data_IF_754839342890
#
_entry.id   IF_754839342890
#
_cell.length_a   1.000
_cell.length_b   1.000
_cell.length_c   1.000
_cell.angle_alpha   90.00
_cell.angle_beta   90.00
_cell.angle_gamma   90.00
#
_symmetry.space_group_name_H-M   'P 1'
#
loop_
_entity.id
_entity.type
_entity.pdbx_description
1 polymer ?
#
# COMPACT_ATOMS: atom_id res chain seq x y z
N UNK A 1 -21.42 -1.76 -15.11
CA UNK A 1 -20.22 0.01 -15.69
C UNK A 1 -19.49 -1.20 -16.03
N UNK A 2 -19.34 0.25 -17.43
CA UNK A 2 -18.15 0.42 -18.12
C UNK A 2 -16.78 0.65 -17.42
N UNK A 3 -15.20 0.19 -17.79
CA UNK A 3 -14.55 0.20 -17.53
C UNK A 3 -14.09 1.71 -16.99
N UNK A 4 -14.18 3.27 -17.83
CA UNK A 4 -14.47 4.43 -17.70
C UNK A 4 -15.10 4.78 -16.26
N UNK A 5 -16.33 4.36 -15.80
CA UNK A 5 -17.01 4.75 -14.73
C UNK A 5 -16.62 4.07 -13.60
N UNK A 6 -16.09 2.60 -13.95
CA UNK A 6 -15.65 1.69 -12.92
C UNK A 6 -14.06 2.71 -12.26
N UNK A 7 -13.21 3.62 -13.10
CA UNK A 7 -12.45 4.39 -13.16
C UNK A 7 -12.85 5.72 -12.12
N UNK A 8 -13.71 5.98 -12.51
CA UNK A 8 -14.08 7.26 -12.01
C UNK A 8 -14.80 7.29 -10.59
N UNK A 9 -15.82 6.14 -9.86
CA UNK A 9 -16.02 5.58 -9.21
C UNK A 9 -14.54 5.33 -8.10
N UNK A 10 -14.05 4.46 -8.72
CA UNK A 10 -13.36 4.57 -7.64
C UNK A 10 -11.68 5.34 -6.96
N UNK A 11 -11.38 6.29 -8.54
CA UNK A 11 -10.29 7.44 -8.45
C UNK A 11 -9.21 6.65 -8.47
N UNK A 12 -9.39 5.92 -9.37
CA UNK A 12 -8.17 5.49 -10.19
C UNK A 12 -8.21 5.68 -12.06
N UNK A 13 -7.35 5.03 -12.84
CA UNK A 13 -7.07 5.55 -14.24
C UNK A 13 -7.41 4.09 -14.76
N UNK A 14 -7.70 4.28 -15.98
CA UNK A 14 -8.33 2.88 -16.41
C UNK A 14 -6.91 2.32 -16.25
N UNK A 15 -5.69 2.56 -16.63
CA UNK A 15 -4.57 1.84 -16.98
C UNK A 15 -4.74 0.82 -15.47
N UNK A 16 -4.65 1.60 -14.61
CA UNK A 16 -4.55 0.88 -13.46
C UNK A 16 -5.33 -0.66 -13.35
N UNK A 17 -6.76 -0.13 -13.65
CA UNK A 17 -7.76 -1.16 -14.01
C UNK A 17 -7.35 -2.29 -14.84
N UNK A 18 -6.90 -1.76 -15.77
CA UNK A 18 -6.42 -2.87 -16.81
C UNK A 18 -4.90 -3.70 -16.11
N UNK A 19 -4.16 -2.90 -15.36
CA UNK A 19 -3.06 -3.74 -14.71
C UNK A 19 -3.54 -4.91 -13.71
N UNK A 20 -5.03 -4.47 -12.82
CA UNK A 20 -5.33 -5.39 -12.40
C UNK A 20 -6.38 -6.27 -12.54
N UNK A 21 -6.32 -6.48 -14.18
CA UNK A 21 -6.97 -7.61 -14.44
C UNK A 21 -5.95 -8.11 -14.57
N UNK A 22 -5.26 -7.58 -15.42
CA UNK A 22 -3.56 -8.71 -15.59
C UNK A 22 -2.94 -9.27 -15.31
N UNK A 23 -3.11 -8.66 -13.27
CA UNK A 23 -2.61 -9.69 -12.25
C UNK A 23 -3.66 -10.70 -11.30
N UNK A 24 -4.84 -10.57 -12.16
CA UNK A 24 -6.15 -11.65 -11.86
C UNK A 24 -6.58 -11.38 -10.69
N UNK A 25 -6.60 -9.34 -10.33
CA UNK A 25 -7.44 -8.63 -9.47
C UNK A 25 -8.46 -8.44 -8.82
N UNK A 26 -8.70 -8.06 -10.80
CA UNK A 26 -10.03 -7.44 -10.87
C UNK A 26 -10.78 -8.42 -12.13
N UNK A 27 -11.89 -9.02 -12.14
CA UNK A 27 -12.20 -9.63 -13.40
C UNK A 27 -13.81 -8.64 -13.77
N UNK A 28 -13.98 -8.77 -15.32
CA UNK A 28 -15.05 -8.05 -15.62
C UNK A 28 -15.90 -9.35 -16.53
N UNK A 29 -16.97 -9.18 -16.61
CA UNK A 29 -18.22 -10.02 -17.34
C UNK A 29 -18.75 -8.89 -18.36
N UNK A 30 -18.52 -10.24 -19.31
CA UNK A 30 -19.10 -9.88 -20.72
C UNK A 30 -19.96 -9.75 -20.83
N UNK A 31 -20.21 -8.50 -21.37
CA UNK A 31 -22.21 -8.47 -22.26
C UNK A 31 -22.27 -9.45 -23.26
N UNK A 32 -23.36 -10.18 -23.60
CA UNK A 32 -23.75 -10.75 -24.69
C UNK A 32 -22.73 -10.31 -26.12
N UNK A 33 -22.56 -8.91 -26.71
CA UNK A 33 -21.63 -8.35 -27.14
C UNK A 33 -19.97 -8.44 -27.71
N UNK A 34 -20.07 -8.90 -26.16
CA UNK A 34 -18.57 -9.38 -25.69
C UNK A 34 -18.04 -7.80 -25.22
N UNK A 35 -18.42 -6.94 -25.03
CA UNK A 35 -18.39 -5.93 -23.89
C UNK A 35 -17.85 -6.00 -22.79
N UNK A 36 -16.48 -5.77 -21.97
CA UNK A 36 -16.24 -5.75 -20.50
C UNK A 36 -17.61 -5.27 -19.87
N UNK A 37 -18.02 -5.52 -18.91
CA UNK A 37 -18.72 -4.81 -17.42
C UNK A 37 -18.89 -5.40 -16.37
N UNK A 38 -18.12 -4.03 -15.58
CA UNK A 38 -17.81 -4.50 -14.17
C UNK A 38 -19.49 -4.52 -12.57
N UNK A 39 -19.46 -4.96 -11.96
CA UNK A 39 -20.97 -4.88 -11.29
C UNK A 39 -20.78 -3.61 -10.40
N UNK A 40 -21.39 -3.40 -9.84
CA UNK A 40 -21.34 -2.61 -8.85
C UNK A 40 -20.22 -2.14 -7.81
N UNK A 41 -20.38 -3.65 -7.09
CA UNK A 41 -19.43 -4.15 -6.00
C UNK A 41 -17.57 -3.69 -6.55
N UNK A 42 -17.73 -3.87 -7.93
CA UNK A 42 -15.86 -3.61 -7.85
C UNK A 42 -15.35 -2.62 -7.75
N UNK A 43 -16.44 -1.51 -7.55
CA UNK A 43 -15.59 -0.19 -6.77
C UNK A 43 -15.51 -0.39 -5.77
N UNK A 44 -15.71 -0.91 -4.83
CA UNK A 44 -15.56 -1.20 -3.54
C UNK A 44 -14.04 -1.77 -3.51
N UNK A 45 -14.29 -3.39 -4.83
CA UNK A 45 -12.93 -4.33 -4.51
C UNK A 45 -11.75 -3.20 -5.06
N UNK A 46 -11.92 -2.53 -6.32
CA UNK A 46 -10.89 -1.44 -6.59
C UNK A 46 -10.11 -0.82 -5.28
N UNK A 47 -11.03 -0.52 -4.94
CA UNK A 47 -10.60 0.42 -3.57
C UNK A 47 -9.75 -0.40 -2.13
N UNK A 48 -10.04 -1.84 -2.34
CA UNK A 48 -9.78 -2.42 -1.26
C UNK A 48 -8.21 -2.91 -1.60
N UNK A 49 -8.20 -2.96 -3.08
CA UNK A 49 -6.70 -3.77 -3.40
C UNK A 49 -6.27 -2.40 -3.93
N UNK A 50 -6.38 -1.24 -3.76
CA UNK A 50 -5.31 0.23 -3.85
C UNK A 50 -4.97 0.34 -2.25
N UNK A 51 -5.78 0.17 -1.09
CA UNK A 51 -5.42 -0.13 0.29
C UNK A 51 -4.03 -1.55 0.60
N UNK A 52 -4.62 -2.49 -0.01
CA UNK A 52 -3.48 -3.19 -0.11
C UNK A 52 -2.09 -3.13 -0.43
N UNK A 53 -1.93 -2.43 -1.38
CA UNK A 53 -0.75 -1.65 -2.80
C UNK A 53 -0.43 -0.79 -1.52
N UNK A 54 -1.26 0.36 -1.06
CA UNK A 54 -0.22 1.63 -0.27
C UNK A 54 0.03 0.45 0.63
N UNK A 55 -0.11 -0.42 1.82
CA UNK A 55 -0.11 -1.12 2.66
C UNK A 55 1.53 -1.94 2.20
N UNK A 56 1.78 -1.94 1.20
CA UNK A 56 3.33 -2.73 0.76
C UNK A 56 2.90 -3.38 0.29
N UNK A 57 1.80 -4.47 0.19
CA UNK A 57 1.58 -5.63 -0.34
C UNK A 57 1.59 -6.47 -2.17
N UNK A 58 2.16 -7.24 -2.18
CA UNK A 58 2.46 -7.55 -3.95
C UNK A 58 1.12 -8.31 -4.38
N UNK A 59 1.13 -7.67 -5.79
CA UNK A 59 -0.18 -8.49 -6.59
C UNK A 59 -0.01 -10.10 -6.38
N UNK A 60 0.66 -11.05 -5.85
CA UNK A 60 0.91 -12.09 -5.39
C UNK A 60 -0.14 -12.18 -4.36
N UNK A 61 0.48 -11.68 -3.11
CA UNK A 61 -0.20 -11.57 -1.79
C UNK A 61 -1.60 -11.22 -1.57
N UNK A 62 -2.56 -9.91 -2.51
CA UNK A 62 -3.25 -9.40 -3.07
C UNK A 62 -4.07 -10.70 -3.58
N UNK A 63 -3.82 -11.06 -4.38
CA UNK A 63 -4.77 -12.57 -5.46
C UNK A 63 -4.88 -13.64 -4.25
N UNK A 64 -3.59 -13.96 -3.64
CA UNK A 64 -4.01 -14.99 -2.25
C UNK A 64 -5.37 -14.54 -1.76
N UNK A 65 -5.39 -13.15 -0.79
CA UNK A 65 -6.51 -13.04 0.20
C UNK A 65 -7.70 -12.45 -0.61
N UNK A 66 -7.59 -12.70 -2.06
CA UNK A 66 -9.19 -12.35 -2.58
C UNK A 66 -10.46 -13.30 -2.93
N UNK A 67 -9.97 -14.44 -2.83
CA UNK A 67 -10.73 -15.29 -2.91
C UNK A 67 -11.87 -15.50 -1.20
N UNK A 68 -11.09 -14.76 -0.16
CA UNK A 68 -11.60 -14.98 1.34
C UNK A 68 -12.73 -13.79 1.11
N UNK A 69 -12.45 -12.35 0.00
CA UNK A 69 -12.95 -11.13 0.27
C UNK A 69 -14.05 -11.32 -0.64
N UNK A 70 -13.83 -12.24 -1.66
CA UNK A 70 -14.84 -12.58 -2.70
C UNK A 70 -16.23 -13.29 -1.97
N UNK A 71 -15.90 -14.23 -1.08
CA UNK A 71 -17.09 -14.66 -0.36
C UNK A 71 -16.76 -14.98 1.31
N UNK A 72 -16.49 -13.20 1.14
CA UNK A 72 -17.32 -12.32 2.56
C UNK A 72 -16.82 -13.57 4.05
N UNK A 73 -15.88 -13.91 3.70
CA UNK A 73 -15.31 -15.41 4.62
C UNK A 73 -13.53 -14.76 5.22
N UNK A 74 -13.89 -14.80 6.14
CA UNK A 74 -12.29 -14.39 7.08
C UNK A 74 -11.70 -15.83 8.23
N UNK A 75 -11.02 -16.18 7.15
CA UNK A 75 -10.43 -17.41 7.50
C UNK A 75 -9.47 -17.13 8.60
N UNK A 76 -8.61 -18.12 9.45
CA UNK A 76 -7.45 -17.99 10.14
C UNK A 76 -6.52 -17.96 9.29
N UNK A 77 -6.56 -18.71 8.26
CA UNK A 77 -5.16 -18.37 7.14
C UNK A 77 -5.44 -17.35 6.73
N UNK A 78 -6.45 -16.37 6.21
CA UNK A 78 -6.14 -14.95 6.06
C UNK A 78 -5.98 -14.38 6.85
N UNK A 79 -6.53 -14.39 8.32
CA UNK A 79 -6.05 -13.10 9.23
C UNK A 79 -4.62 -13.36 9.38
N UNK A 80 -3.94 -14.90 9.63
CA UNK A 80 -2.38 -14.97 10.08
C UNK A 80 -1.61 -14.20 8.73
N UNK A 81 -2.25 -13.86 6.98
CA UNK A 81 -1.54 -13.69 6.78
C UNK A 81 -1.39 -12.10 6.51
N UNK A 82 -2.26 -11.31 6.80
CA UNK A 82 -2.85 -10.07 7.01
C UNK A 82 -1.95 -9.74 8.25
N UNK A 83 -1.40 -10.32 9.48
CA UNK A 83 -0.92 -10.28 10.26
C UNK A 83 0.58 -10.32 10.64
N UNK A 84 0.98 -10.97 9.43
CA UNK A 84 2.18 -11.40 9.07
C UNK A 84 3.01 -10.09 8.33
N UNK A 85 1.79 -9.69 7.36
CA UNK A 85 2.04 -8.32 6.61
C UNK A 85 2.21 -7.34 7.52
N UNK A 86 1.23 -7.29 8.36
CA UNK A 86 1.39 -5.96 9.27
C UNK A 86 2.62 -6.19 10.40
N UNK A 87 3.29 -7.49 10.80
CA UNK A 87 4.43 -7.73 11.63
C UNK A 87 5.59 -7.24 10.40
N UNK A 88 5.48 -7.02 9.52
CA UNK A 88 6.99 -7.15 8.20
C UNK A 88 6.87 -5.26 8.69
N UNK A 89 6.04 -4.93 8.43
CA UNK A 89 5.41 -2.78 8.86
C UNK A 89 6.42 -2.85 10.07
N UNK A 90 5.87 -3.44 10.44
CA UNK A 90 6.19 -2.76 12.19
C UNK A 90 7.67 -3.23 12.37
N UNK A 91 8.72 -4.37 11.84
CA UNK A 91 9.90 -4.61 11.62
C UNK A 91 10.24 -3.46 10.84
N UNK A 92 10.25 -2.86 10.05
CA UNK A 92 10.44 -1.64 8.89
C UNK A 92 10.15 -0.25 10.03
N UNK A 93 9.25 -0.07 10.37
CA UNK A 93 9.07 1.19 11.77
C UNK A 93 10.55 1.19 12.70
N UNK A 94 10.15 -0.18 13.38
CA UNK A 94 11.55 -0.29 14.13
C UNK A 94 12.82 0.52 13.74
N UNK A 95 13.17 -0.73 12.57
CA UNK A 95 14.76 -0.16 11.65
C UNK A 95 14.46 1.00 11.54
N UNK A 96 13.71 1.88 11.36
CA UNK A 96 13.86 3.29 10.67
C UNK A 96 13.40 4.07 11.59
N UNK A 97 13.63 4.14 13.04
CA UNK A 97 13.05 4.45 14.60
C UNK A 97 14.47 3.99 15.07
N UNK A 98 15.33 3.15 14.59
CA UNK A 98 16.83 2.63 15.33
C UNK A 98 17.43 3.86 14.33
N UNK A 99 17.11 3.66 13.28
CA UNK A 99 18.00 4.75 12.38
C UNK A 99 18.06 6.32 12.50
N UNK A 100 17.14 6.54 12.59
CA UNK A 100 16.53 8.23 13.71
C UNK A 100 17.08 8.07 14.22
N UNK A 101 17.46 7.40 15.29
CA UNK A 101 17.62 7.84 16.94
C UNK A 101 19.18 8.13 16.57
N UNK A 102 19.75 7.37 15.45
CA UNK A 102 21.22 7.25 15.91
C UNK A 102 21.75 8.54 15.02
N UNK A 103 20.83 8.79 13.91
CA UNK A 103 20.91 10.51 13.28
C UNK A 103 20.88 11.32 14.40
N UNK A 104 19.96 11.53 15.23
CA UNK A 104 19.93 11.81 16.56
C UNK A 104 21.02 12.35 17.24
N UNK A 105 21.86 11.40 17.39
CA UNK A 105 22.95 10.94 18.63
C UNK A 105 24.28 11.54 17.64
N UNK A 106 24.22 11.42 16.70
CA UNK A 106 25.26 12.07 15.76
C UNK A 106 24.49 13.32 15.43
N UNK A 107 23.99 14.41 15.39
CA UNK A 107 22.97 15.75 15.21
C UNK A 107 24.05 16.25 16.76
N UNK A 108 23.10 15.54 17.69
CA UNK A 108 23.81 15.85 19.42
C UNK A 108 25.38 15.88 19.46
N UNK A 109 26.17 15.10 19.23
CA UNK A 109 27.46 15.03 19.07
C UNK A 109 28.16 16.11 18.48
N UNK A 110 27.40 16.32 16.86
CA UNK A 110 28.08 16.94 16.12
C UNK A 110 28.23 18.91 16.74
N UNK A 111 27.22 19.19 17.79
CA UNK A 111 26.95 20.09 18.83
C UNK A 111 27.59 20.27 19.49
N UNK A 112 28.14 19.03 20.50
CA UNK A 112 28.72 18.64 21.76
C UNK A 112 30.42 19.19 21.50
N UNK A 113 30.94 19.64 22.74
CA UNK A 113 32.81 20.18 22.73
C UNK A 113 33.42 18.75 22.38
N UNK A 114 32.65 17.57 22.70
CA UNK A 114 33.94 16.71 22.23
C UNK A 114 34.01 16.40 20.96
N UNK A 115 33.10 16.60 19.77
CA UNK A 115 33.36 16.40 18.78
C UNK A 115 34.58 17.18 17.68
N UNK A 116 34.64 18.00 18.62
CA UNK A 116 35.89 19.40 17.74
C UNK A 116 34.71 19.95 16.40
N UNK A 117 33.69 19.96 16.10
CA UNK A 117 33.31 20.26 15.14
C UNK A 117 33.20 21.72 15.56
N UNK A 118 32.76 22.89 14.42
CA UNK A 118 32.99 24.12 14.97
C UNK A 118 31.00 24.08 14.13
N UNK A 119 30.33 24.47 15.39
CA UNK A 119 29.00 25.14 15.02
C UNK A 119 28.61 26.26 14.67
N UNK A 120 28.05 26.61 13.53
CA UNK A 120 27.52 27.56 12.72
C UNK A 120 26.25 27.76 13.05
N UNK A 121 26.10 29.32 12.92
CA UNK A 121 24.56 29.72 12.80
C UNK A 121 23.57 29.01 12.43
N UNK A 122 22.38 28.89 13.17
CA UNK A 122 21.72 28.76 12.11
C UNK A 122 21.17 29.94 10.83
N UNK A 123 20.95 29.90 9.89
CA UNK A 123 20.66 30.85 8.87
C UNK A 123 18.82 31.20 9.24
N UNK A 124 18.07 30.11 9.41
CA UNK A 124 16.91 30.43 9.97
C UNK A 124 16.55 31.00 11.25
N UNK A 125 17.73 31.50 11.81
CA UNK A 125 17.71 31.90 12.98
C UNK A 125 18.63 32.94 13.47
N UNK A 126 18.96 33.65 12.16
CA UNK A 126 19.59 34.83 11.71
C UNK A 126 18.81 35.80 11.78
#
# INVERSE_FOLDING_TARGET
MRIGELAARAGVSVRALRYYEEQGLLAADRSPRGQRRYPDEAADRVRLIQQLYAAGLSSRTIAELLPCVNANVSTPESRARLAAERDRIDGQIAELTAARDRLDAVIAYSTSAQSGCRVEADPATA
#
